data_IF_443976331535
#
_entry.id   IF_443976331535
#
_cell.length_a   1.000
_cell.length_b   1.000
_cell.length_c   1.000
_cell.angle_alpha   90.00
_cell.angle_beta   90.00
_cell.angle_gamma   90.00
#
_symmetry.space_group_name_H-M   'P 1'
#
loop_
_entity.id
_entity.type
_entity.pdbx_description
1 polymer ?
#
# COMPACT_ATOMS: atom_id res chain seq x y z
N UNK A 1 -0.10 18.76 -18.24
CA UNK A 1 0.24 18.09 -19.12
C UNK A 1 -0.64 17.00 -19.96
N UNK A 2 -1.24 17.91 -21.20
CA UNK A 2 -1.84 17.30 -22.27
C UNK A 2 -1.06 16.49 -22.63
N UNK A 3 -1.70 15.61 -22.92
CA UNK A 3 -1.58 13.80 -23.74
C UNK A 3 -2.20 14.56 -25.14
N UNK A 4 -1.32 14.86 -26.08
CA UNK A 4 -0.86 14.59 -26.96
C UNK A 4 -2.10 13.63 -28.00
N UNK A 5 -3.44 13.67 -28.78
CA UNK A 5 -4.08 12.53 -28.84
C UNK A 5 -3.71 12.14 -30.73
N UNK A 6 -2.66 11.48 -30.38
CA UNK A 6 -1.44 10.95 -31.39
C UNK A 6 -2.05 9.18 -31.13
N UNK A 7 -2.95 8.29 -31.76
CA UNK A 7 -3.33 7.30 -31.45
C UNK A 7 -1.85 6.48 -31.10
N UNK A 8 -1.75 6.79 -29.53
CA UNK A 8 -0.84 5.77 -29.05
C UNK A 8 -1.14 4.25 -28.86
N UNK A 9 -0.63 3.37 -29.27
CA UNK A 9 -0.90 1.66 -29.29
C UNK A 9 -0.72 2.00 -27.93
N UNK A 10 -1.53 0.79 -27.37
CA UNK A 10 -1.09 0.37 -25.71
C UNK A 10 -0.08 -0.14 -25.62
N UNK A 11 0.73 -0.94 -26.34
CA UNK A 11 1.96 -1.45 -26.74
C UNK A 11 3.21 -0.38 -26.71
N UNK A 12 3.08 0.48 -27.42
CA UNK A 12 3.52 2.37 -27.24
C UNK A 12 3.63 2.98 -25.86
N UNK A 13 2.30 2.65 -25.42
CA UNK A 13 2.37 3.65 -24.39
C UNK A 13 3.10 2.88 -22.93
N UNK A 14 2.72 1.08 -22.93
CA UNK A 14 3.64 0.24 -22.21
C UNK A 14 5.43 0.57 -21.54
N UNK A 15 5.43 0.56 -23.25
CA UNK A 15 7.30 1.41 -23.30
C UNK A 15 7.45 2.02 -23.01
N UNK A 16 7.12 3.23 -23.01
CA UNK A 16 7.30 4.32 -22.48
C UNK A 16 7.44 4.79 -21.19
N UNK A 17 6.29 3.95 -20.25
CA UNK A 17 6.22 4.18 -18.93
C UNK A 17 6.95 2.63 -18.47
N UNK A 18 7.43 2.11 -19.08
CA UNK A 18 8.45 1.31 -18.53
C UNK A 18 10.04 1.72 -18.58
N UNK A 19 10.14 2.84 -19.82
CA UNK A 19 11.58 3.55 -19.69
C UNK A 19 11.37 4.64 -18.45
N UNK A 20 10.36 5.17 -18.34
CA UNK A 20 10.35 6.18 -16.86
C UNK A 20 11.06 5.47 -15.79
N UNK A 21 9.81 4.32 -15.52
CA UNK A 21 9.97 3.60 -14.27
C UNK A 21 11.26 2.94 -13.83
N UNK A 22 12.35 2.65 -15.07
CA UNK A 22 13.63 2.36 -15.33
C UNK A 22 14.38 2.90 -14.43
N UNK A 23 14.26 4.23 -14.01
CA UNK A 23 15.42 4.64 -13.44
C UNK A 23 14.97 4.76 -11.36
N UNK A 24 13.26 4.97 -11.64
CA UNK A 24 12.97 4.06 -10.10
C UNK A 24 13.63 2.57 -9.45
N UNK A 25 13.00 1.81 -10.50
CA UNK A 25 13.51 0.20 -10.88
C UNK A 25 14.89 -0.15 -10.16
N UNK A 26 16.05 0.59 -10.63
CA UNK A 26 16.95 0.53 -10.13
C UNK A 26 17.49 1.37 -9.10
N UNK A 27 16.77 2.29 -8.23
CA UNK A 27 17.55 2.81 -7.40
C UNK A 27 16.32 1.91 -6.30
N UNK A 28 15.85 1.15 -6.21
CA UNK A 28 14.76 0.65 -5.62
C UNK A 28 15.58 -1.05 -5.21
N UNK A 29 16.56 -1.22 -6.38
CA UNK A 29 16.86 -2.55 -6.75
C UNK A 29 18.34 -1.99 -5.63
N UNK A 30 18.91 -1.30 -5.75
CA UNK A 30 20.01 -0.75 -5.31
C UNK A 30 20.10 -0.61 -3.73
N UNK A 31 18.66 -0.21 -2.82
CA UNK A 31 18.54 0.09 -1.97
C UNK A 31 17.94 -1.65 -1.03
N UNK A 32 16.88 -1.78 -1.81
CA UNK A 32 16.96 -3.78 -2.22
C UNK A 32 18.37 -4.79 -1.66
N UNK A 33 19.31 -4.19 -2.48
CA UNK A 33 20.48 -5.25 -1.97
C UNK A 33 21.39 -5.14 -0.59
N UNK A 34 21.13 -3.93 -0.28
CA UNK A 34 21.61 -2.90 1.15
C UNK A 34 20.66 -3.64 2.08
N UNK A 35 19.32 -3.63 2.12
CA UNK A 35 18.23 -3.98 2.86
C UNK A 35 18.20 -5.54 3.09
N UNK A 36 17.14 -5.64 2.01
CA UNK A 36 16.36 -6.48 2.33
C UNK A 36 15.90 -7.24 0.51
N UNK A 37 16.88 -8.27 0.03
CA UNK A 37 17.60 -8.30 -1.24
C UNK A 37 15.55 -8.99 -2.18
N UNK A 38 15.47 -9.43 -1.29
CA UNK A 38 13.98 -10.23 -1.73
C UNK A 38 13.02 -9.31 -2.16
N UNK A 39 13.24 -8.28 -2.13
CA UNK A 39 11.64 -7.53 -2.32
C UNK A 39 11.77 -6.99 -3.53
N UNK A 40 12.81 -6.64 -4.09
CA UNK A 40 13.22 -6.28 -5.48
C UNK A 40 14.37 -6.71 -6.47
N UNK A 41 14.69 -8.30 -6.42
CA UNK A 41 15.74 -8.54 -7.28
C UNK A 41 15.78 -8.27 -8.22
N UNK A 42 17.06 -8.01 -8.81
CA UNK A 42 17.91 -7.89 -9.87
C UNK A 42 16.99 -9.06 -11.08
N UNK A 43 16.36 -8.59 -12.02
CA UNK A 43 15.98 -9.11 -13.08
C UNK A 43 17.38 -9.25 -13.96
N UNK A 44 17.81 -10.41 -14.37
CA UNK A 44 18.92 -10.76 -15.47
C UNK A 44 18.15 -10.43 -16.53
N UNK A 45 18.00 -9.83 -17.62
CA UNK A 45 17.49 -9.50 -18.77
C UNK A 45 18.29 -10.48 -19.61
N UNK A 46 16.87 -11.60 -20.25
CA UNK A 46 17.34 -12.91 -21.27
C UNK A 46 16.07 -13.48 -21.26
N UNK A 47 15.89 -13.98 -22.29
CA UNK A 47 14.64 -14.85 -22.95
C UNK A 47 15.27 -16.71 -22.43
N UNK A 48 15.31 -16.59 -20.86
CA UNK A 48 15.02 -18.12 -20.60
C UNK A 48 15.88 -17.50 -18.64
N UNK A 49 15.96 -16.47 -17.81
CA UNK A 49 16.45 -15.88 -17.08
C UNK A 49 16.29 -17.69 -15.96
N UNK A 50 17.15 -17.94 -15.47
CA UNK A 50 17.41 -17.99 -14.59
C UNK A 50 17.15 -17.37 -13.74
N UNK A 51 16.06 -17.51 -12.23
CA UNK A 51 16.40 -16.96 -11.48
C UNK A 51 17.49 -16.35 -10.67
N UNK A 52 17.86 -15.18 -10.84
CA UNK A 52 19.14 -14.12 -10.26
C UNK A 52 19.74 -14.85 -8.75
N UNK A 53 20.50 -15.01 -8.72
CA UNK A 53 20.87 -15.72 -6.83
C UNK A 53 20.83 -14.67 -6.31
N UNK A 54 19.91 -14.37 -5.56
CA UNK A 54 20.16 -13.25 -4.52
C UNK A 54 21.54 -13.23 -3.48
N UNK A 55 21.87 -12.31 -3.60
CA UNK A 55 23.08 -11.95 -2.85
C UNK A 55 22.58 -11.52 -1.27
N UNK A 56 23.19 -12.64 -0.21
CA UNK A 56 22.81 -11.95 1.07
C UNK A 56 24.05 -11.02 1.57
N UNK A 57 23.44 -9.69 2.04
CA UNK A 57 24.54 -8.91 2.45
C UNK A 57 25.22 -9.79 3.62
N UNK A 58 26.25 -8.99 3.88
CA UNK A 58 27.36 -9.19 4.50
C UNK A 58 27.05 -8.76 6.08
N UNK A 59 25.81 -7.89 6.10
CA UNK A 59 25.79 -7.49 7.56
C UNK A 59 24.15 -6.82 7.96
N UNK A 60 23.26 -7.49 8.63
CA UNK A 60 22.07 -7.72 8.97
C UNK A 60 21.21 -6.04 9.58
N UNK A 61 21.73 -5.33 9.32
CA UNK A 61 21.85 -4.20 10.41
C UNK A 61 20.44 -3.16 8.86
N UNK A 62 20.60 -3.11 8.08
CA UNK A 62 19.76 -2.45 6.71
C UNK A 62 18.27 -3.46 6.86
N UNK A 63 18.44 -4.84 6.99
CA UNK A 63 16.95 -5.80 7.08
C UNK A 63 16.05 -5.37 8.55
N UNK A 64 17.33 -5.12 9.92
CA UNK A 64 17.02 -4.65 10.69
C UNK A 64 15.72 -3.50 11.16
N UNK A 65 16.99 -2.79 10.48
CA UNK A 65 16.06 -0.90 10.21
C UNK A 65 14.75 -0.93 9.56
N UNK A 66 15.11 -1.54 8.27
CA UNK A 66 13.94 -1.89 7.71
C UNK A 66 12.40 -2.39 8.44
N UNK A 67 12.61 -3.71 8.70
CA UNK A 67 11.43 -4.58 9.90
C UNK A 67 11.39 -4.08 10.77
N UNK A 68 12.05 -2.95 12.19
CA UNK A 68 11.74 -2.31 12.87
C UNK A 68 10.75 -0.80 12.16
N UNK A 69 11.38 -0.20 11.64
CA UNK A 69 10.53 1.06 11.11
C UNK A 69 9.04 0.89 10.58
N UNK A 70 8.85 -0.46 9.59
CA UNK A 70 7.97 -0.93 8.99
C UNK A 70 7.18 -1.14 10.42
N UNK A 71 7.71 -1.86 11.16
CA UNK A 71 6.70 -2.45 12.55
C UNK A 71 6.36 -1.02 13.21
N UNK A 72 6.82 0.10 13.53
CA UNK A 72 6.53 1.20 13.50
C UNK A 72 5.55 1.76 13.42
N UNK A 73 5.72 2.14 11.77
CA UNK A 73 4.82 2.50 10.95
C UNK A 73 3.35 1.69 11.00
N UNK A 74 3.44 0.88 11.08
CA UNK A 74 2.31 -0.33 10.93
C UNK A 74 1.45 -0.01 12.35
N UNK A 75 2.08 -0.01 13.81
CA UNK A 75 1.37 0.14 14.65
C UNK A 75 0.99 1.55 14.89
N UNK A 76 1.94 2.45 14.36
CA UNK A 76 1.39 4.12 13.90
C UNK A 76 0.23 4.18 13.77
N UNK A 77 -0.06 3.74 12.25
CA UNK A 77 -1.15 3.89 11.17
C UNK A 77 -2.10 3.17 11.38
N UNK A 78 -2.17 1.49 12.01
CA UNK A 78 -3.13 0.80 12.15
C UNK A 78 -2.48 0.11 13.56
N UNK A 79 -3.23 1.10 14.79
CA UNK A 79 -3.05 0.64 16.01
C UNK A 79 -4.07 -0.55 15.83
N UNK A 80 -3.76 -1.60 16.99
CA UNK A 80 -5.09 -2.78 17.00
C UNK A 80 -5.56 -2.19 18.45
N UNK A 81 -7.34 -2.90 18.16
CA UNK A 81 -8.50 -2.50 18.90
C UNK A 81 -8.66 -0.91 19.01
N UNK A 82 -7.58 0.27 18.36
CA UNK A 82 -8.66 1.72 18.08
C UNK A 82 -8.72 1.91 17.15
N UNK A 83 -9.75 2.48 16.73
CA UNK A 83 -10.38 2.64 15.38
C UNK A 83 -9.38 3.94 15.10
N UNK A 84 -8.95 3.75 13.85
CA UNK A 84 -7.98 4.40 13.06
C UNK A 84 -8.51 5.72 12.20
N UNK A 85 -10.08 5.52 12.21
CA UNK A 85 -10.74 6.27 11.49
C UNK A 85 -12.27 6.12 12.04
N UNK A 86 -13.09 7.39 11.17
CA UNK A 86 -14.55 7.84 11.73
C UNK A 86 -14.89 8.18 10.88
N UNK A 87 -16.35 7.72 10.78
CA UNK A 87 -17.28 7.73 9.97
C UNK A 87 -17.79 8.99 10.37
N UNK A 88 -18.13 10.00 9.26
CA UNK A 88 -18.86 11.26 9.50
C UNK A 88 -19.97 11.71 8.72
N UNK A 89 -20.41 12.13 8.83
CA UNK A 89 -21.94 12.41 8.04
C UNK A 89 -21.22 14.00 7.48
N UNK A 90 -21.92 14.03 6.22
CA UNK A 90 -21.93 15.60 5.71
C UNK A 90 -22.45 16.53 6.04
N UNK A 91 -22.25 17.48 6.91
CA UNK A 91 -22.95 18.94 7.74
C UNK A 91 -23.96 19.33 7.14
N UNK A 92 -23.56 19.63 5.67
CA UNK A 92 -24.25 20.22 4.45
C UNK A 92 -25.45 19.69 4.82
N UNK A 93 -25.54 18.56 4.45
CA UNK A 93 -27.10 17.25 4.01
C UNK A 93 -27.84 17.35 5.37
N UNK A 94 -27.09 17.45 6.82
CA UNK A 94 -27.73 17.63 8.14
C UNK A 94 -28.72 18.70 7.92
N UNK A 95 -28.05 19.80 8.05
CA UNK A 95 -28.69 21.43 7.76
C UNK A 95 -29.54 21.58 6.88
N UNK A 96 -29.59 20.76 5.68
CA UNK A 96 -30.77 20.60 4.88
C UNK A 96 -32.03 19.82 5.04
N UNK A 97 -32.01 18.73 6.01
CA UNK A 97 -32.88 17.57 6.55
C UNK A 97 -33.40 18.39 7.89
N UNK A 98 -33.62 19.51 8.23
CA UNK A 98 -34.02 19.82 9.44
C UNK A 98 -33.24 19.51 10.62
N UNK A 99 -32.49 20.73 11.63
CA UNK A 99 -31.88 20.10 12.49
C UNK A 99 -32.52 19.48 14.07
N UNK A 100 -32.72 18.34 13.38
CA UNK A 100 -33.52 17.51 14.70
C UNK A 100 -32.06 16.76 15.15
N UNK A 101 -31.94 16.91 16.50
CA UNK A 101 -30.81 16.50 17.16
C UNK A 101 -30.85 14.69 17.89
N UNK A 102 -32.08 14.55 17.81
CA UNK A 102 -32.42 12.84 18.36
C UNK A 102 -32.28 12.10 16.91
N UNK A 103 -32.35 12.68 15.50
CA UNK A 103 -32.15 11.64 14.74
C UNK A 103 -30.54 11.91 13.82
N UNK A 104 -29.40 12.95 14.50
CA UNK A 104 -28.15 13.16 14.12
C UNK A 104 -27.80 12.21 15.41
N UNK A 105 -28.26 11.84 16.56
CA UNK A 105 -27.78 11.20 17.61
C UNK A 105 -27.86 9.49 16.76
N UNK A 106 -28.88 9.23 16.24
CA UNK A 106 -29.32 7.64 15.83
C UNK A 106 -28.70 7.66 14.95
N UNK A 107 -28.04 8.51 13.83
CA UNK A 107 -26.89 8.09 12.74
C UNK A 107 -25.65 8.19 13.43
N UNK A 108 -25.28 9.08 14.39
CA UNK A 108 -24.14 8.86 15.07
C UNK A 108 -23.90 6.91 15.51
N UNK A 109 -24.86 7.08 16.47
CA UNK A 109 -24.98 5.65 16.63
C UNK A 109 -25.13 4.38 15.46
N UNK A 110 -25.53 4.62 14.53
CA UNK A 110 -25.56 3.79 13.44
C UNK A 110 -24.05 3.57 13.18
N UNK A 111 -23.69 4.91 12.42
CA UNK A 111 -22.36 4.65 11.85
C UNK A 111 -21.42 4.32 12.69
N UNK A 112 -21.21 4.21 14.57
CA UNK A 112 -20.30 3.42 14.81
C UNK A 112 -20.22 2.21 15.28
N UNK A 113 -21.63 1.31 15.26
CA UNK A 113 -21.69 0.31 14.88
C UNK A 113 -21.33 -0.48 13.35
N UNK A 114 -21.20 0.40 12.25
CA UNK A 114 -20.75 0.50 11.33
C UNK A 114 -19.70 0.16 11.43
N UNK A 115 -18.66 1.24 11.92
CA UNK A 115 -16.83 1.44 12.32
C UNK A 115 -16.73 0.05 13.06
N UNK A 116 -17.47 -0.19 14.23
CA UNK A 116 -16.88 -1.71 14.62
C UNK A 116 -16.93 -2.83 13.92
N UNK A 117 -18.10 -2.59 13.32
CA UNK A 117 -18.38 -3.71 12.06
C UNK A 117 -17.22 -4.20 11.32
N UNK A 118 -16.46 -2.91 10.70
CA UNK A 118 -15.27 -2.99 9.75
C UNK A 118 -14.05 -2.89 10.57
N UNK A 119 -14.09 -2.13 12.05
CA UNK A 119 -12.72 -2.77 12.64
C UNK A 119 -12.82 -4.40 13.25
N UNK A 120 -13.88 -4.89 13.26
CA UNK A 120 -13.40 -6.24 13.58
C UNK A 120 -12.92 -7.20 12.21
N UNK A 121 -13.27 -6.72 10.61
CA UNK A 121 -13.33 -6.90 9.86
C UNK A 121 -12.07 -7.20 9.54
N UNK A 122 -11.40 -5.88 9.66
CA UNK A 122 -9.87 -5.54 8.91
C UNK A 122 -9.08 -6.84 10.42
N UNK A 123 -9.42 -6.60 11.26
CA UNK A 123 -8.53 -7.54 12.65
C UNK A 123 -8.91 -8.99 12.37
N UNK A 124 -9.54 -8.96 11.87
CA UNK A 124 -9.82 -11.23 10.67
C UNK A 124 -8.99 -11.64 9.80
N UNK A 125 -9.37 -9.82 8.66
CA UNK A 125 -8.88 -10.33 7.86
C UNK A 125 -7.30 -10.48 7.35
N UNK A 126 -6.26 -10.84 6.84
CA UNK A 126 -4.86 -11.01 6.25
C UNK A 126 -4.40 -9.37 6.03
N UNK A 127 -5.20 -8.50 6.54
CA UNK A 127 -4.85 -7.12 5.91
C UNK A 127 -3.65 -6.52 6.07
N UNK A 128 -3.61 -6.96 7.70
CA UNK A 128 -2.24 -6.13 8.49
C UNK A 128 -1.02 -7.03 7.89
N UNK A 129 -1.04 -8.05 8.16
CA UNK A 129 0.30 -8.57 7.34
C UNK A 129 0.72 -8.25 5.82
N UNK A 130 -0.29 -8.16 4.60
CA UNK A 130 -0.21 -7.12 3.68
C UNK A 130 0.49 -6.22 4.12
N UNK A 131 -0.40 -5.30 5.00
CA UNK A 131 0.09 -3.91 5.09
C UNK A 131 1.33 -3.69 5.85
N UNK A 132 1.83 -4.24 6.39
CA UNK A 132 3.13 -4.72 6.92
C UNK A 132 4.15 -5.34 5.69
N UNK A 133 4.04 -6.15 4.46
CA UNK A 133 4.84 -6.03 3.55
C UNK A 133 4.73 -4.96 2.90
N UNK A 134 3.43 -4.12 2.79
CA UNK A 134 3.72 -2.79 1.64
C UNK A 134 4.40 -2.01 1.97
N UNK A 135 4.32 -2.14 3.55
CA UNK A 135 5.20 -1.08 4.33
C UNK A 135 6.67 -1.34 4.01
N UNK A 136 7.55 -2.37 4.16
CA UNK A 136 9.03 -2.63 3.73
C UNK A 136 8.73 -2.38 2.24
N UNK A 137 7.98 -2.39 1.58
CA UNK A 137 8.17 -2.26 -0.30
C UNK A 137 8.02 -0.31 -0.54
N UNK A 138 7.58 0.26 0.36
CA UNK A 138 7.15 1.81 0.22
C UNK A 138 8.53 1.95 1.14
N UNK A 139 9.25 1.48 2.10
CA UNK A 139 10.90 1.68 2.54
C UNK A 139 11.60 1.79 1.84
N UNK A 140 11.75 0.31 1.14
CA UNK A 140 12.97 0.38 0.48
C UNK A 140 13.05 0.62 -1.20
N UNK A 141 11.60 0.46 -1.93
CA UNK A 141 11.24 1.07 -2.86
C UNK A 141 10.59 2.21 -3.60
N UNK A 142 10.35 2.99 -2.40
CA UNK A 142 9.31 4.28 -2.19
C UNK A 142 8.18 4.14 -2.97
N UNK A 143 7.85 3.26 -3.48
CA UNK A 143 6.40 3.18 -3.75
C UNK A 143 6.02 1.70 -3.67
N UNK A 144 4.55 1.63 -3.90
CA UNK A 144 3.96 0.00 -3.93
C UNK A 144 2.33 0.77 -4.28
N UNK A 145 1.83 -0.97 -4.85
CA UNK A 145 0.61 -0.90 -5.34
C UNK A 145 -0.10 -1.74 -4.70
N UNK A 146 -1.28 -1.77 -3.98
CA UNK A 146 -2.19 -2.17 -3.42
C UNK A 146 -3.24 -2.12 -3.85
N UNK A 147 -4.22 -3.23 -3.92
CA UNK A 147 -5.04 -3.57 -4.88
C UNK A 147 -6.09 -4.13 -3.88
N UNK A 148 -7.52 -3.96 -3.67
CA UNK A 148 -8.19 -4.16 -2.27
C UNK A 148 -8.85 -5.38 -3.45
N UNK A 149 -8.90 -7.00 -3.23
CA UNK A 149 -10.13 -7.64 -3.73
C UNK A 149 -10.74 -7.97 -2.75
N UNK A 150 -11.75 -9.28 -3.09
CA UNK A 150 -12.73 -10.12 -2.54
C UNK A 150 -12.04 -10.74 -1.59
N UNK A 151 -11.15 -10.79 -1.60
CA UNK A 151 -9.94 -12.08 -0.39
C UNK A 151 -8.85 -11.27 0.27
N UNK A 152 -9.75 -9.87 -0.02
CA UNK A 152 -8.19 -9.12 0.67
C UNK A 152 -7.65 -8.11 0.29
N UNK A 153 -6.03 -7.68 1.06
CA UNK A 153 -5.57 -6.70 0.31
C UNK A 153 -4.35 -7.38 0.06
N UNK A 154 -4.23 -7.14 -1.68
CA UNK A 154 -2.61 -7.75 -2.19
C UNK A 154 -1.90 -6.37 -2.59
N UNK A 155 -0.35 -7.00 -2.65
CA UNK A 155 0.54 -6.24 -2.53
C UNK A 155 1.15 -6.19 -4.07
N UNK A 156 1.30 -5.51 -4.71
CA UNK A 156 2.26 -5.50 -5.77
C UNK A 156 3.43 -4.92 -5.61
N UNK A 157 4.61 -5.25 -5.42
CA UNK A 157 5.95 -4.42 -5.45
C UNK A 157 5.92 -3.54 -6.96
N UNK A 158 7.14 -2.90 -6.47
CA UNK A 158 7.53 -2.06 -7.88
C UNK A 158 8.18 -2.98 -9.46
#
# INVERSE_FOLDING_TARGET
MEYSSSAVTAAGLYEQLAQERSTYLREGQESSKLTLPYLIPETSGGTGARRSKIKTPYQSIGAAGVNSLAAKLLTGLFPTNIPFFKLVLDQIKIQQDGNNPEAISEIDRALRKVENALMREIEISNDRVAMFEALKHLIVGGNVLLYLTNEGLQVYPL
#
